data_IF_110041667856
#
_entry.id   IF_110041667856
#
_cell.length_a   1.000
_cell.length_b   1.000
_cell.length_c   1.000
_cell.angle_alpha   90.00
_cell.angle_beta   90.00
_cell.angle_gamma   90.00
#
_symmetry.space_group_name_H-M   'P 1'
#
loop_
_entity.id
_entity.type
_entity.pdbx_description
1 polymer ?
#
# COMPACT_ATOMS: atom_id res chain seq x y z
N UNK A 1 7.64 -14.24 16.97
CA UNK A 1 8.49 -13.55 15.39
C UNK A 1 6.81 -13.53 14.78
N UNK A 2 7.72 -12.23 14.03
CA UNK A 2 6.60 -11.33 12.99
C UNK A 2 6.86 -12.53 11.75
N UNK A 3 5.44 -11.89 11.15
CA UNK A 3 5.41 -12.56 9.95
C UNK A 3 6.25 -12.63 9.07
N UNK A 4 6.70 -11.84 8.50
CA UNK A 4 8.04 -11.50 7.50
C UNK A 4 9.23 -11.81 8.00
N UNK A 5 9.62 -12.29 9.40
CA UNK A 5 10.83 -12.90 9.38
C UNK A 5 10.62 -14.69 9.26
N UNK A 6 9.75 -15.10 9.74
CA UNK A 6 9.16 -16.51 9.28
C UNK A 6 9.14 -16.80 7.72
N UNK A 7 8.66 -15.85 7.41
CA UNK A 7 9.29 -16.08 5.52
C UNK A 7 10.48 -15.73 5.12
N UNK A 8 11.03 -14.46 5.63
CA UNK A 8 12.63 -14.83 5.39
C UNK A 8 13.21 -15.61 5.29
N UNK A 9 13.19 -16.81 6.61
CA UNK A 9 14.12 -17.58 6.82
C UNK A 9 13.45 -19.04 5.62
N UNK A 10 11.86 -18.79 5.60
CA UNK A 10 11.62 -19.91 4.48
C UNK A 10 12.28 -19.41 2.99
N UNK A 11 12.24 -18.56 2.80
CA UNK A 11 12.82 -18.42 1.09
C UNK A 11 14.38 -18.42 1.07
N UNK A 12 14.94 -17.76 2.45
CA UNK A 12 16.56 -17.93 2.63
C UNK A 12 16.32 -20.06 2.19
N UNK A 13 16.30 -20.53 3.59
CA UNK A 13 16.07 -22.44 3.36
C UNK A 13 15.67 -22.81 1.98
N UNK A 14 14.87 -22.18 1.38
CA UNK A 14 14.54 -22.59 -0.23
C UNK A 14 15.66 -22.37 -0.99
N UNK A 15 16.06 -21.31 -0.63
CA UNK A 15 17.28 -21.17 -1.74
C UNK A 15 18.52 -22.04 -1.52
N UNK A 16 18.61 -21.98 -0.41
CA UNK A 16 20.16 -22.79 0.31
C UNK A 16 19.62 -24.68 -0.10
N UNK A 17 18.67 -24.86 -0.11
CA UNK A 17 18.39 -26.11 -0.88
C UNK A 17 18.52 -26.26 -2.13
N UNK A 18 18.36 -25.38 -3.15
CA UNK A 18 18.36 -25.16 -4.58
C UNK A 18 19.83 -24.93 -5.17
N UNK A 19 20.63 -23.74 -4.47
CA UNK A 19 21.94 -23.36 -4.43
C UNK A 19 22.71 -24.24 -4.38
N UNK A 20 23.97 -24.35 -5.35
CA UNK A 20 24.94 -25.76 -5.95
C UNK A 20 26.12 -24.48 -6.09
N UNK A 21 26.75 -25.49 -5.81
CA UNK A 21 28.60 -24.84 -6.46
C UNK A 21 28.14 -24.91 -6.94
N UNK A 22 29.26 -23.11 -7.68
CA UNK A 22 29.29 -22.66 -9.21
C UNK A 22 28.29 -22.31 -9.83
N UNK A 23 26.89 -22.10 -8.67
CA UNK A 23 25.78 -21.11 -9.37
C UNK A 23 26.08 -20.02 -9.39
N UNK A 24 26.03 -19.23 -11.08
CA UNK A 24 26.06 -18.01 -10.79
C UNK A 24 24.64 -17.08 -10.52
N UNK A 25 25.40 -15.51 -9.91
CA UNK A 25 24.18 -14.92 -10.14
C UNK A 25 24.94 -13.39 -10.81
N UNK A 26 24.22 -12.51 -11.15
CA UNK A 26 24.21 -11.32 -11.77
C UNK A 26 23.79 -10.02 -10.61
N UNK A 27 24.75 -9.39 -10.61
CA UNK A 27 24.31 -8.31 -9.84
C UNK A 27 23.58 -7.29 -10.48
N UNK A 28 22.63 -5.92 -10.40
CA UNK A 28 21.87 -5.44 -11.06
C UNK A 28 22.38 -4.74 -12.02
N UNK A 29 23.83 -4.39 -11.87
CA UNK A 29 24.85 -3.88 -12.75
C UNK A 29 25.82 -4.68 -14.08
N UNK A 30 25.34 -5.64 -13.86
CA UNK A 30 25.44 -7.07 -14.85
C UNK A 30 26.74 -7.54 -14.26
N UNK A 31 27.28 -7.81 -13.51
CA UNK A 31 28.24 -7.87 -12.75
C UNK A 31 28.12 -9.45 -12.17
N UNK A 32 29.41 -10.31 -12.50
CA UNK A 32 29.15 -11.81 -12.26
C UNK A 32 29.72 -12.29 -10.86
N UNK A 33 28.79 -13.13 -10.18
CA UNK A 33 29.42 -14.16 -9.09
C UNK A 33 28.96 -14.96 -8.98
N UNK A 34 29.86 -16.07 -8.39
CA UNK A 34 29.77 -17.48 -7.89
C UNK A 34 29.39 -17.85 -6.43
N UNK A 35 28.58 -18.52 -6.39
CA UNK A 35 28.23 -19.42 -5.10
C UNK A 35 28.89 -20.88 -4.75
N UNK A 36 30.28 -20.85 -4.08
CA UNK A 36 31.39 -21.59 -4.01
C UNK A 36 30.66 -22.48 -2.86
N UNK A 37 30.50 -22.22 -1.70
CA UNK A 37 29.29 -22.87 -0.30
C UNK A 37 28.29 -22.18 0.45
N UNK A 38 27.56 -23.14 0.58
CA UNK A 38 26.62 -22.72 1.62
C UNK A 38 26.88 -23.85 2.82
N UNK A 39 26.84 -22.81 4.13
CA UNK A 39 27.10 -23.72 5.50
C UNK A 39 26.11 -22.86 6.41
N UNK A 40 25.71 -23.94 7.39
CA UNK A 40 24.93 -23.03 8.62
C UNK A 40 24.54 -21.89 8.66
N UNK A 41 26.13 -20.90 8.46
CA UNK A 41 25.90 -19.64 8.94
C UNK A 41 26.53 -18.89 8.47
N UNK A 42 27.20 -19.15 7.16
CA UNK A 42 27.29 -18.69 6.03
C UNK A 42 27.31 -18.96 4.89
N UNK A 43 26.97 -17.76 3.95
CA UNK A 43 26.87 -18.02 2.02
C UNK A 43 28.15 -17.63 2.09
N UNK A 44 28.97 -18.42 1.09
CA UNK A 44 30.61 -18.19 0.50
C UNK A 44 30.40 -17.82 -0.95
N UNK A 45 30.93 -16.69 -1.51
CA UNK A 45 31.05 -16.10 -3.23
C UNK A 45 32.07 -15.86 -3.51
N UNK A 46 32.45 -15.85 -4.79
CA UNK A 46 33.52 -15.20 -5.44
C UNK A 46 33.19 -14.15 -6.18
N UNK A 47 33.91 -13.27 -6.81
CA UNK A 47 33.41 -12.35 -7.74
C UNK A 47 34.41 -12.84 -9.18
N UNK A 48 34.03 -12.37 -10.07
CA UNK A 48 34.40 -13.15 -11.72
C UNK A 48 35.74 -12.85 -11.43
N UNK A 49 36.22 -11.12 -11.31
CA UNK A 49 37.50 -10.27 -11.33
C UNK A 49 38.12 -10.56 -10.12
N UNK A 50 37.58 -11.58 -8.97
CA UNK A 50 38.37 -11.60 -7.41
C UNK A 50 38.52 -13.08 -7.26
N UNK A 51 39.93 -13.63 -7.19
CA UNK A 51 39.90 -14.82 -6.65
C UNK A 51 39.60 -15.10 -5.06
N UNK A 52 39.40 -13.92 -4.46
CA UNK A 52 39.24 -13.97 -2.70
C UNK A 52 37.89 -14.20 -2.53
N UNK A 53 37.71 -15.21 -1.42
CA UNK A 53 36.43 -15.47 -1.29
C UNK A 53 36.04 -14.99 -0.11
N UNK A 54 34.27 -14.59 -1.06
CA UNK A 54 33.61 -13.51 0.68
C UNK A 54 32.51 -14.45 0.98
N UNK A 55 32.84 -13.89 2.36
CA UNK A 55 31.46 -14.58 3.27
C UNK A 55 30.14 -13.64 3.75
N UNK A 56 29.14 -14.13 3.73
CA UNK A 56 27.85 -13.15 3.99
C UNK A 56 27.10 -14.05 4.87
N UNK A 57 27.35 -13.73 6.17
CA UNK A 57 26.10 -13.79 7.30
C UNK A 57 24.66 -14.49 6.44
N UNK A 58 24.28 -15.51 6.98
CA UNK A 58 22.81 -15.90 6.75
C UNK A 58 21.89 -14.96 7.29
N UNK A 59 22.08 -14.68 8.76
CA UNK A 59 21.44 -13.15 9.12
C UNK A 59 21.44 -12.63 9.07
N UNK A 60 21.96 -11.88 8.52
CA UNK A 60 22.26 -10.55 7.10
C UNK A 60 20.96 -10.55 6.00
N UNK A 61 21.14 -11.81 5.87
CA UNK A 61 20.39 -12.23 4.03
C UNK A 61 19.34 -12.13 4.81
N UNK A 62 18.53 -12.90 5.75
CA UNK A 62 17.40 -12.95 6.37
C UNK A 62 16.79 -11.52 7.00
N UNK A 63 17.74 -11.04 7.40
CA UNK A 63 17.31 -9.32 7.24
C UNK A 63 16.84 -8.59 6.27
N UNK A 64 17.58 -8.46 5.06
CA UNK A 64 17.73 -7.85 4.43
C UNK A 64 16.09 -9.04 3.19
N UNK A 65 15.73 -10.01 3.53
CA UNK A 65 15.00 -10.61 2.97
C UNK A 65 13.77 -9.90 3.63
N UNK A 66 13.63 -10.11 5.05
CA UNK A 66 12.77 -9.26 6.03
C UNK A 66 12.17 -8.24 5.77
N UNK A 67 12.92 -7.21 5.46
CA UNK A 67 13.26 -5.93 5.08
C UNK A 67 12.78 -5.91 3.75
N UNK A 68 12.79 -6.83 2.53
CA UNK A 68 12.21 -6.71 1.20
C UNK A 68 10.63 -6.86 1.29
N UNK A 69 10.06 -7.98 2.09
CA UNK A 69 9.28 -8.31 1.98
C UNK A 69 8.16 -7.52 2.66
N UNK A 70 8.75 -6.63 3.90
CA UNK A 70 8.23 -6.17 4.54
C UNK A 70 7.98 -4.42 4.12
N UNK A 71 8.57 -3.79 2.93
CA UNK A 71 8.64 -2.85 2.45
C UNK A 71 8.48 -2.69 1.14
N UNK A 72 8.50 -4.25 0.40
CA UNK A 72 8.43 -4.65 -1.35
C UNK A 72 9.10 -3.87 -2.16
N UNK A 73 10.22 -2.86 -1.52
CA UNK A 73 10.75 -2.55 -2.35
C UNK A 73 12.66 -2.31 -1.51
N UNK A 74 13.57 -2.39 -1.93
CA UNK A 74 14.54 -2.00 -1.23
C UNK A 74 15.66 -1.23 -2.28
N UNK A 75 15.91 -0.24 -1.94
CA UNK A 75 17.42 0.53 -2.81
C UNK A 75 19.12 -0.34 -2.77
N UNK A 76 19.67 -0.42 -3.20
CA UNK A 76 21.23 -0.91 -3.55
C UNK A 76 21.56 -0.02 -2.05
N UNK A 77 21.87 1.08 -2.20
CA UNK A 77 22.26 2.06 -0.90
C UNK A 77 21.51 1.51 0.64
N UNK A 78 20.36 1.30 0.41
CA UNK A 78 19.71 0.43 1.93
C UNK A 78 20.51 -0.57 1.84
N UNK A 79 20.35 -1.65 1.59
CA UNK A 79 21.62 -2.99 1.60
C UNK A 79 22.49 -2.98 2.06
N UNK A 80 23.08 -1.59 1.99
CA UNK A 80 24.51 -1.18 2.73
C UNK A 80 24.14 -1.46 4.88
N UNK A 81 23.12 -0.96 4.69
CA UNK A 81 22.96 -0.91 6.57
C UNK A 81 22.62 -2.49 6.35
N UNK A 82 22.54 -3.70 5.86
CA UNK A 82 22.19 -4.92 6.35
C UNK A 82 24.06 -5.53 5.95
N UNK A 83 24.76 -5.19 4.90
CA UNK A 83 26.19 -5.48 4.76
C UNK A 83 27.07 -4.88 3.55
N UNK A 84 28.17 -4.17 3.80
CA UNK A 84 28.76 -3.95 2.94
C UNK A 84 28.96 -4.39 1.53
N UNK A 85 28.69 -5.82 1.02
CA UNK A 85 28.75 -6.08 -0.07
C UNK A 85 27.31 -5.69 -0.55
N UNK A 86 26.70 -4.55 -1.33
CA UNK A 86 25.04 -4.29 -1.38
C UNK A 86 25.13 -4.50 -2.49
N UNK A 87 25.52 -4.77 -3.40
CA UNK A 87 25.25 -5.28 -4.89
C UNK A 87 25.41 -6.54 -5.28
N UNK A 88 26.16 -7.55 -4.16
CA UNK A 88 26.06 -8.83 -4.37
C UNK A 88 24.81 -9.17 -3.83
N UNK A 89 24.43 -8.51 -2.81
CA UNK A 89 23.44 -9.29 -1.84
C UNK A 89 21.92 -8.32 -2.70
N UNK A 90 21.82 -7.69 -3.34
CA UNK A 90 20.71 -7.17 -4.02
C UNK A 90 20.39 -8.79 -5.22
N UNK A 91 21.84 -8.74 -6.00
CA UNK A 91 22.11 -9.67 -7.29
C UNK A 91 21.09 -11.11 -6.47
N UNK A 92 21.49 -11.51 -5.21
CA UNK A 92 21.21 -12.64 -4.49
C UNK A 92 19.86 -12.42 -4.09
N UNK A 93 19.18 -11.75 -3.65
CA UNK A 93 17.97 -11.24 -3.56
C UNK A 93 16.92 -11.31 -4.27
N UNK A 94 17.61 -10.87 -5.78
CA UNK A 94 16.76 -11.01 -7.32
C UNK A 94 16.67 -12.17 -7.43
N UNK A 95 18.39 -12.89 -7.52
CA UNK A 95 18.04 -14.02 -7.42
C UNK A 95 16.80 -15.53 -6.93
N UNK A 96 16.89 -15.51 -5.22
CA UNK A 96 16.11 -16.03 -4.69
C UNK A 96 14.61 -15.85 -4.78
N UNK A 97 13.72 -14.40 -4.92
CA UNK A 97 12.77 -14.28 -5.47
C UNK A 97 12.09 -14.58 -7.15
N UNK A 98 13.27 -14.41 -8.17
CA UNK A 98 12.91 -14.72 -9.24
C UNK A 98 12.55 -16.23 -9.64
N UNK A 99 13.54 -17.13 -8.93
CA UNK A 99 13.29 -18.67 -9.07
C UNK A 99 12.07 -18.89 -8.34
N UNK A 100 11.62 -17.82 -7.64
CA UNK A 100 9.98 -18.80 -6.77
C UNK A 100 8.97 -18.38 -7.48
N UNK A 101 8.94 -17.47 -8.03
CA UNK A 101 7.36 -16.59 -8.77
C UNK A 101 7.71 -15.43 -10.32
N UNK A 102 9.24 -15.55 -10.26
CA UNK A 102 9.16 -14.15 -10.99
C UNK A 102 8.91 -12.76 -10.31
N UNK A 103 8.84 -13.13 -9.08
CA UNK A 103 8.35 -12.27 -7.91
C UNK A 103 9.18 -10.62 -8.17
N UNK A 104 10.59 -10.80 -8.36
CA UNK A 104 11.52 -9.79 -8.18
C UNK A 104 12.07 -8.98 -9.54
N UNK A 105 12.13 -7.84 -9.72
CA UNK A 105 12.43 -7.08 -11.25
C UNK A 105 12.69 -5.66 -10.39
N UNK A 106 14.04 -5.11 -11.44
CA UNK A 106 14.94 -4.60 -11.21
C UNK A 106 14.08 -2.83 -11.50
N UNK A 107 14.11 -2.03 -11.46
CA UNK A 107 13.73 -0.96 -11.35
C UNK A 107 15.31 0.42 -11.64
N UNK A 108 15.01 1.10 -12.54
CA UNK A 108 16.33 2.45 -12.31
C UNK A 108 15.09 3.90 -12.73
N UNK A 109 15.35 4.61 -11.56
CA UNK A 109 14.93 5.81 -11.37
C UNK A 109 15.49 6.78 -12.63
N UNK A 110 14.01 7.79 -13.24
CA UNK A 110 14.80 8.53 -14.39
C UNK A 110 14.85 9.79 -13.36
N UNK A 111 16.08 10.10 -12.58
CA UNK A 111 16.61 10.86 -12.20
C UNK A 111 17.59 11.70 -12.56
N UNK A 112 18.48 12.62 -12.11
CA UNK A 112 19.73 12.63 -11.98
C UNK A 112 20.76 12.09 -11.43
N UNK A 113 20.50 11.15 -10.30
CA UNK A 113 20.88 9.66 -9.89
C UNK A 113 19.75 8.83 -9.89
N UNK A 114 20.28 8.01 -10.93
CA UNK A 114 19.77 7.05 -11.06
C UNK A 114 20.13 5.64 -9.85
N UNK A 115 19.33 5.80 -9.09
CA UNK A 115 19.00 4.82 -8.15
C UNK A 115 18.05 3.37 -8.61
N UNK A 116 19.25 2.44 -8.19
CA UNK A 116 18.88 0.80 -8.16
C UNK A 116 17.94 0.42 -7.47
N UNK A 117 17.06 0.11 -7.56
CA UNK A 117 15.80 -0.96 -7.16
C UNK A 117 15.61 -2.50 -7.16
N UNK A 118 15.21 -2.80 -6.23
CA UNK A 118 14.78 -4.21 -6.47
C UNK A 118 13.23 -4.00 -5.66
N UNK A 119 12.57 -4.40 -6.54
CA UNK A 119 10.44 -4.47 -6.28
C UNK A 119 10.31 -5.70 -6.64
N UNK A 120 9.68 -6.11 -5.43
CA UNK A 120 8.65 -7.26 -5.53
C UNK A 120 7.34 -7.07 -6.24
N UNK A 121 7.00 -7.72 -6.94
CA UNK A 121 5.85 -8.11 -8.20
C UNK A 121 4.46 -8.03 -7.01
N UNK A 122 3.42 -7.46 -7.32
CA UNK A 122 2.05 -8.15 -6.66
C UNK A 122 1.61 -6.47 -6.01
N UNK A 123 0.11 -6.50 -5.76
CA UNK A 123 -0.64 -5.49 -5.42
C UNK A 123 -0.22 -5.48 -3.71
N UNK A 124 0.15 -4.70 -2.41
CA UNK A 124 -0.02 -4.62 -1.32
C UNK A 124 -1.23 -3.96 -1.44
N UNK A 125 -2.44 -4.07 -0.32
CA UNK A 125 -3.50 -3.54 0.12
C UNK A 125 -3.75 -3.14 1.28
N UNK A 126 -4.10 -2.34 1.59
CA UNK A 126 -4.30 -1.23 2.48
C UNK A 126 -5.76 -1.27 3.07
N UNK A 127 -6.15 -2.02 3.93
CA UNK A 127 -7.54 -1.79 4.56
C UNK A 127 -7.87 -0.67 4.57
N UNK A 128 -9.08 0.14 4.35
CA UNK A 128 -9.03 1.62 4.59
C UNK A 128 -10.63 1.68 5.29
N UNK A 129 -11.24 2.60 6.85
CA UNK A 129 -12.23 2.42 6.81
C UNK A 129 -12.47 1.70 8.39
N UNK A 130 -11.84 0.99 8.74
CA UNK A 130 -12.04 0.29 10.18
C UNK A 130 -11.02 1.08 10.84
N UNK A 131 -10.93 2.50 10.96
CA UNK A 131 -10.25 3.44 12.18
C UNK A 131 -10.84 3.37 13.36
N UNK A 132 -11.73 3.16 13.28
CA UNK A 132 -12.78 2.91 14.62
C UNK A 132 -13.83 1.24 14.66
N UNK A 133 -13.35 0.52 14.42
CA UNK A 133 -13.97 -0.49 14.61
C UNK A 133 -12.95 -1.56 14.96
N UNK A 134 -12.63 -1.45 16.36
CA UNK A 134 -11.92 -2.81 17.08
C UNK A 134 -12.48 -4.29 16.01
N UNK A 135 -13.70 -4.57 16.12
CA UNK A 135 -13.65 -5.68 15.16
C UNK A 135 -13.45 -6.08 13.81
N UNK A 136 -13.58 -4.63 12.99
CA UNK A 136 -13.01 -4.69 11.98
C UNK A 136 -11.76 -5.13 11.67
N UNK A 137 -10.52 -4.59 12.51
CA UNK A 137 -9.60 -4.60 12.30
C UNK A 137 -9.18 -5.74 13.26
N UNK A 138 -9.78 -6.62 13.95
CA UNK A 138 -9.39 -7.99 14.20
C UNK A 138 -9.97 -8.61 13.36
N UNK A 139 -11.21 -8.57 12.22
CA UNK A 139 -11.26 -9.48 11.24
C UNK A 139 -10.17 -9.20 10.02
N UNK A 140 -9.64 -8.22 9.87
CA UNK A 140 -8.55 -7.73 8.82
C UNK A 140 -7.36 -8.59 9.48
N UNK A 141 -7.03 -8.72 10.62
CA UNK A 141 -5.86 -9.19 11.14
C UNK A 141 -6.01 -11.10 10.87
N UNK A 142 -7.25 -11.40 11.58
CA UNK A 142 -7.86 -13.30 11.30
C UNK A 142 -7.82 -13.70 9.45
N UNK A 143 -8.13 -12.70 8.89
CA UNK A 143 -7.83 -13.16 7.03
C UNK A 143 -6.90 -12.82 6.62
N UNK A 144 -5.73 -12.44 7.30
CA UNK A 144 -4.48 -12.28 6.56
C UNK A 144 -4.04 -10.95 5.60
N UNK A 145 -5.01 -10.09 6.37
CA UNK A 145 -4.49 -8.75 6.14
C UNK A 145 -3.82 -8.03 7.43
N UNK A 146 -2.63 -7.42 6.79
CA UNK A 146 -1.26 -7.18 7.49
C UNK A 146 -0.91 -5.44 7.94
N UNK A 147 -1.99 -4.56 6.61
CA UNK A 147 -1.88 -3.10 6.91
C UNK A 147 -3.46 -2.12 6.84
N UNK A 148 -3.43 -1.19 7.16
CA UNK A 148 -4.43 -0.43 7.49
C UNK A 148 -4.26 0.87 6.90
N UNK A 149 -5.04 1.33 5.85
CA UNK A 149 -4.85 3.06 5.92
C UNK A 149 -6.19 3.84 6.97
N UNK A 150 -5.36 4.89 7.80
CA UNK A 150 -6.07 5.46 8.45
C UNK A 150 -6.42 6.64 8.03
N UNK A 151 -7.16 7.66 8.19
CA UNK A 151 -7.28 9.07 8.46
C UNK A 151 -6.73 10.02 9.35
N UNK A 152 -6.08 10.93 8.96
CA UNK A 152 -5.59 11.82 9.92
C UNK A 152 -6.87 12.53 10.32
N UNK A 153 -7.83 13.13 9.33
CA UNK A 153 -9.02 13.83 9.81
C UNK A 153 -9.70 12.68 11.05
N UNK A 154 -9.55 11.38 11.09
CA UNK A 154 -10.35 10.76 11.65
C UNK A 154 -9.79 10.97 13.60
N UNK A 155 -8.58 10.73 13.28
CA UNK A 155 -7.78 10.28 14.18
C UNK A 155 -7.46 11.47 14.57
N UNK A 156 -7.43 12.99 14.50
CA UNK A 156 -7.12 14.10 15.28
C UNK A 156 -8.20 14.20 16.20
N UNK A 157 -9.04 13.72 16.22
CA UNK A 157 -10.39 13.45 16.89
C UNK A 157 -10.54 12.84 18.31
N UNK A 158 -10.07 12.14 17.57
CA UNK A 158 -9.77 10.39 18.74
C UNK A 158 -8.25 11.03 19.77
N UNK A 159 -9.42 11.71 21.31
CA UNK A 159 -8.83 12.15 22.42
C UNK A 159 -8.26 10.72 23.21
N UNK A 160 -8.80 9.74 23.22
CA UNK A 160 -7.85 8.80 23.74
C UNK A 160 -7.09 8.05 23.10
N UNK A 161 -6.92 8.03 22.08
CA UNK A 161 -5.81 7.08 20.74
C UNK A 161 -5.92 5.58 21.27
N UNK A 162 -7.28 5.36 21.25
CA UNK A 162 -7.20 3.88 21.55
C UNK A 162 -7.34 2.87 19.80
N UNK A 163 -7.14 3.42 18.98
CA UNK A 163 -6.91 3.23 17.89
C UNK A 163 -4.77 2.38 18.00
N UNK A 164 -4.14 3.20 18.46
CA UNK A 164 -2.53 2.35 19.04
C UNK A 164 -2.76 1.09 19.58
N UNK A 165 -3.78 0.84 20.54
CA UNK A 165 -3.57 0.00 21.45
C UNK A 165 -4.12 -0.92 20.56
N UNK A 166 -5.20 -1.45 19.53
CA UNK A 166 -6.07 -1.75 18.98
C UNK A 166 -4.76 -2.20 17.62
N UNK A 167 -3.97 -1.72 17.40
CA UNK A 167 -2.99 -1.90 16.56
C UNK A 167 -1.80 -2.50 16.54
N UNK A 168 -1.39 -2.12 18.10
CA UNK A 168 -0.08 -2.96 18.42
C UNK A 168 -0.48 -4.25 18.87
N UNK A 169 -1.92 -4.47 19.67
CA UNK A 169 -2.04 -5.93 20.15
C UNK A 169 -2.82 -6.63 18.78
N UNK A 170 -3.00 -6.09 17.22
CA UNK A 170 -3.15 -7.40 16.46
C UNK A 170 -2.16 -7.15 15.26
N UNK A 171 -0.87 -6.85 15.81
CA UNK A 171 0.31 -6.46 15.19
C UNK A 171 -0.02 -5.80 13.39
N UNK A 172 -1.18 -4.92 13.53
CA UNK A 172 -1.78 -4.41 12.38
C UNK A 172 -0.16 -3.21 11.92
N UNK A 173 -0.08 -2.86 10.53
CA UNK A 173 0.76 -1.62 10.38
C UNK A 173 -0.06 -0.40 9.82
N UNK A 174 -0.18 0.78 10.06
CA UNK A 174 -0.85 1.53 9.34
C UNK A 174 -0.02 3.11 8.65
N UNK A 175 -0.92 2.95 7.61
CA UNK A 175 -0.38 4.28 6.59
C UNK A 175 -1.55 5.19 6.85
N UNK A 176 -0.88 6.51 7.27
CA UNK A 176 -1.55 7.24 7.25
C UNK A 176 -2.10 8.13 5.94
N UNK A 177 -2.94 8.54 5.91
CA UNK A 177 -3.71 9.06 4.57
C UNK A 177 -3.79 10.83 5.56
N UNK A 178 -3.68 12.02 4.61
CA UNK A 178 -3.68 13.27 5.27
C UNK A 178 -4.92 13.90 5.89
N UNK A 179 -5.93 13.21 4.93
CA UNK A 179 -7.45 13.66 5.45
C UNK A 179 -8.19 14.73 4.48
N UNK A 180 -7.25 15.47 3.66
CA UNK A 180 -7.90 15.96 2.55
C UNK A 180 -8.68 16.12 1.83
N UNK A 181 -9.06 14.87 1.21
CA UNK A 181 -10.24 14.23 0.31
C UNK A 181 -11.41 14.50 1.14
N UNK A 182 -11.48 14.07 3.07
CA UNK A 182 -12.28 14.47 3.26
C UNK A 182 -12.96 16.05 3.89
N UNK A 183 -11.83 16.61 3.65
CA UNK A 183 -12.00 17.93 3.56
C UNK A 183 -12.40 18.63 2.02
N UNK A 184 -12.06 18.29 1.42
CA UNK A 184 -12.62 18.23 -0.02
C UNK A 184 -13.83 17.98 -0.23
N UNK A 185 -14.54 16.43 0.55
CA UNK A 185 -16.07 16.47 0.34
C UNK A 185 -16.72 17.56 1.43
N UNK A 186 -16.07 17.84 2.21
CA UNK A 186 -17.28 18.45 2.99
C UNK A 186 -17.31 20.35 2.54
N UNK A 187 -16.29 20.49 1.59
CA UNK A 187 -16.12 21.68 1.17
C UNK A 187 -17.17 21.82 -0.06
N UNK A 188 -17.27 20.70 -0.94
CA UNK A 188 -18.34 20.37 -1.81
C UNK A 188 -19.28 20.53 -1.59
N UNK A 189 -19.64 19.99 -0.34
CA UNK A 189 -20.82 19.82 0.30
C UNK A 189 -21.76 20.90 0.77
N UNK A 190 -20.82 21.69 1.14
CA UNK A 190 -21.27 23.07 1.57
C UNK A 190 -21.80 23.88 0.41
N UNK A 191 -20.79 23.88 -0.72
CA UNK A 191 -21.19 24.52 -1.64
C UNK A 191 -22.80 24.20 -2.30
N UNK A 192 -22.71 22.48 -2.52
CA UNK A 192 -24.40 22.22 -3.25
C UNK A 192 -25.40 22.62 -2.30
N UNK A 193 -25.09 22.76 -0.89
CA UNK A 193 -26.33 23.27 0.48
C UNK A 193 -26.18 24.54 -0.01
N UNK A 194 -25.69 25.36 0.05
CA UNK A 194 -25.75 26.67 -0.62
C UNK A 194 -26.41 27.28 -1.86
N UNK A 195 -25.76 26.51 -2.94
CA UNK A 195 -26.57 26.67 -4.50
C UNK A 195 -28.12 25.91 -4.09
N UNK A 196 -28.40 24.91 -3.79
CA UNK A 196 -30.19 24.87 -3.20
C UNK A 196 -30.63 25.75 -2.08
N UNK A 197 -29.97 26.08 -1.13
CA UNK A 197 -30.53 27.24 -0.21
C UNK A 197 -31.34 28.74 -1.54
N UNK A 198 -30.31 28.77 -2.21
CA UNK A 198 -30.67 30.09 -3.34
C UNK A 198 -31.74 29.78 -3.90
N UNK A 199 -32.19 28.74 -4.25
CA UNK A 199 -33.37 28.03 -5.19
C UNK A 199 -34.57 27.73 -4.44
N UNK A 200 -34.47 28.04 -2.92
CA UNK A 200 -35.54 27.57 -2.48
C UNK A 200 -36.28 29.00 -1.64
N UNK A 201 -37.87 28.48 -1.19
CA UNK A 201 -38.43 29.51 -0.51
C UNK A 201 -37.89 29.08 0.88
N UNK A 202 -37.58 30.80 1.22
CA UNK A 202 -37.38 30.70 3.04
C UNK A 202 -38.41 30.76 3.58
N UNK A 203 -37.90 30.19 4.81
CA UNK A 203 -39.14 30.15 5.84
C UNK A 203 -39.76 28.84 5.69
N UNK A 204 -39.77 28.18 4.83
CA UNK A 204 -40.21 26.72 4.60
C UNK A 204 -39.35 25.66 5.70
N UNK A 205 -39.93 24.35 5.61
CA UNK A 205 -39.28 23.37 6.42
C UNK A 205 -38.00 22.75 6.11
N UNK A 206 -38.55 22.32 4.49
CA UNK A 206 -37.25 22.37 3.89
C UNK A 206 -35.80 23.32 4.21
N UNK A 207 -36.46 24.53 3.67
CA UNK A 207 -35.45 25.36 3.44
C UNK A 207 -34.64 25.53 5.48
N UNK A 208 -35.37 25.23 6.50
CA UNK A 208 -34.94 25.23 7.65
C UNK A 208 -34.05 24.12 7.87
N UNK A 209 -34.77 22.75 7.76
CA UNK A 209 -33.45 21.54 7.27
C UNK A 209 -32.05 21.65 6.49
N UNK A 210 -32.06 22.27 5.36
CA UNK A 210 -30.99 22.85 5.07
C UNK A 210 -30.51 23.89 5.46
N UNK A 211 -30.38 24.88 5.96
CA UNK A 211 -29.79 25.60 7.43
C UNK A 211 -29.36 25.29 8.53
N UNK A 212 -30.22 24.46 9.11
CA UNK A 212 -29.44 23.25 10.11
C UNK A 212 -28.18 22.45 9.43
N UNK A 213 -28.36 21.84 8.70
CA UNK A 213 -27.68 21.08 7.71
C UNK A 213 -26.07 21.90 7.66
N UNK A 214 -26.42 23.01 6.79
CA UNK A 214 -24.80 24.26 6.66
C UNK A 214 -24.35 24.25 7.87
N UNK A 215 -24.85 24.75 8.84
CA UNK A 215 -24.29 24.91 10.39
C UNK A 215 -23.46 23.91 10.76
N UNK A 216 -23.99 23.05 10.72
CA UNK A 216 -23.38 21.49 11.08
C UNK A 216 -22.24 21.28 10.18
N UNK A 217 -22.15 21.57 8.81
CA UNK A 217 -21.02 21.24 7.87
C UNK A 217 -19.85 22.60 8.25
N UNK A 218 -20.48 23.80 8.43
CA UNK A 218 -19.13 25.29 8.72
C UNK A 218 -19.20 24.79 9.63
N UNK A 219 -19.77 24.38 10.72
CA UNK A 219 -18.86 23.72 12.44
C UNK A 219 -17.68 23.11 12.42
N UNK A 220 -18.01 21.98 11.36
CA UNK A 220 -17.00 21.36 10.98
C UNK A 220 -15.84 21.52 9.91
N UNK A 221 -15.67 22.57 9.54
CA UNK A 221 -15.17 23.26 8.45
C UNK A 221 -14.07 24.31 9.35
N UNK A 222 -14.56 24.32 10.13
CA UNK A 222 -13.81 25.83 11.17
C UNK A 222 -12.32 25.02 12.28
N UNK A 223 -11.81 24.29 11.73
CA UNK A 223 -11.07 23.13 11.91
C UNK A 223 -10.66 22.42 10.93
N UNK A 224 -9.67 23.28 9.88
CA UNK A 224 -9.17 22.77 8.62
C UNK A 224 -7.87 21.91 9.30
N UNK A 225 -7.30 21.32 8.60
CA UNK A 225 -5.72 20.25 8.37
C UNK A 225 -4.64 21.23 8.23
N UNK A 226 -4.34 21.60 9.19
CA UNK A 226 -2.97 22.14 9.17
C UNK A 226 -2.00 21.35 8.80
N UNK A 227 -1.04 21.60 8.14
CA UNK A 227 0.12 21.01 8.10
C UNK A 227 1.35 21.04 8.85
N UNK A 228 1.19 21.87 9.76
CA UNK A 228 1.69 22.06 11.31
C UNK A 228 1.33 20.83 12.15
N UNK A 229 -0.03 21.12 12.20
CA UNK A 229 -0.87 20.02 13.48
C UNK A 229 -0.11 18.48 12.83
N UNK A 230 -0.44 18.22 11.09
CA UNK A 230 -0.26 17.32 10.96
C UNK A 230 1.43 16.44 11.35
N UNK A 231 1.90 17.67 10.62
CA UNK A 231 3.65 16.89 11.08
C UNK A 231 3.55 16.98 12.54
N UNK A 232 2.95 17.43 13.59
CA UNK A 232 2.96 16.93 15.06
C UNK A 232 2.58 15.51 15.00
N UNK A 233 1.36 15.49 14.87
CA UNK A 233 1.01 14.32 14.60
C UNK A 233 1.80 13.08 14.07
N UNK A 234 2.39 13.35 12.94
CA UNK A 234 3.33 11.91 12.50
C UNK A 234 4.43 12.09 13.54
N UNK A 235 5.21 13.06 13.72
CA UNK A 235 6.57 12.80 14.53
C UNK A 235 6.00 12.14 16.32
N UNK A 236 4.86 12.49 17.10
CA UNK A 236 4.39 11.69 18.30
C UNK A 236 4.02 10.48 17.91
N UNK A 237 3.79 9.69 16.70
CA UNK A 237 3.01 8.34 16.11
C UNK A 237 3.91 7.49 15.56
N UNK A 238 5.26 7.92 15.20
CA UNK A 238 5.77 7.38 14.39
C UNK A 238 6.38 6.08 14.48
N UNK A 239 6.72 5.80 15.56
CA UNK A 239 6.72 4.25 16.38
C UNK A 239 5.66 3.52 16.01
N UNK A 240 4.32 3.74 15.46
CA UNK A 240 3.19 3.19 14.84
C UNK A 240 2.87 3.62 13.74
N UNK A 241 3.20 4.36 12.50
CA UNK A 241 3.07 4.84 11.93
C UNK A 241 3.80 3.75 10.47
N UNK A 242 3.83 2.97 9.99
CA UNK A 242 4.35 2.32 8.43
C UNK A 242 5.18 3.00 7.25
N UNK A 243 4.07 3.98 7.56
CA UNK A 243 4.35 5.41 6.08
C UNK A 243 3.16 6.32 6.22
N UNK A 244 3.10 7.78 6.19
CA UNK A 244 2.15 8.83 5.76
C UNK A 244 2.09 9.49 4.26
N UNK A 245 1.31 10.09 3.67
CA UNK A 245 1.26 10.41 2.87
C UNK A 245 1.62 11.80 2.83
N UNK A 246 2.03 12.66 1.85
CA UNK A 246 2.11 14.38 2.05
C UNK A 246 0.33 14.39 2.11
N UNK A 247 0.29 15.98 3.18
CA UNK A 247 -0.57 16.49 2.78
C UNK A 247 -1.02 17.33 1.02
N UNK A 248 -1.50 16.76 0.41
CA UNK A 248 -1.96 17.29 -0.88
C UNK A 248 -3.38 18.25 -0.64
N UNK A 249 -3.12 19.36 -2.00
CA UNK A 249 -4.21 19.95 -1.75
C UNK A 249 -4.89 19.73 -3.34
N UNK A 250 -5.79 19.01 -3.22
CA UNK A 250 -6.79 18.48 -4.73
C UNK A 250 -6.59 19.63 -5.69
N UNK A 251 -6.29 19.28 -6.86
CA UNK A 251 -5.84 20.69 -7.84
C UNK A 251 -4.70 21.26 -7.53
N UNK A 252 -3.98 21.63 -6.75
CA UNK A 252 -3.16 22.81 -6.22
C UNK A 252 -1.39 21.98 -6.45
N UNK A 253 -1.12 21.62 -6.92
CA UNK A 253 0.38 20.99 -7.38
C UNK A 253 1.26 22.05 -6.30
N UNK A 254 1.08 23.00 -6.24
CA UNK A 254 2.29 23.56 -5.91
C UNK A 254 2.04 23.79 -4.64
N UNK A 255 0.51 24.05 -3.81
CA UNK A 255 0.63 24.06 -2.45
C UNK A 255 1.29 22.47 -1.37
N UNK A 256 0.64 21.42 -2.73
CA UNK A 256 1.13 20.00 -2.63
C UNK A 256 2.55 20.07 -2.31
N UNK A 257 3.15 20.81 -3.15
CA UNK A 257 4.68 20.31 -3.10
C UNK A 257 4.97 21.21 -1.77
N UNK A 258 4.56 22.56 -1.48
CA UNK A 258 5.37 23.01 -0.58
C UNK A 258 5.10 22.08 1.08
N UNK A 259 3.84 21.83 1.07
CA UNK A 259 3.79 20.60 2.27
C UNK A 259 4.91 19.62 2.22
N UNK A 260 4.62 18.98 1.02
CA UNK A 260 5.92 17.98 0.77
C UNK A 260 7.20 18.43 1.74
N UNK A 261 7.54 19.36 1.08
CA UNK A 261 8.85 20.11 1.12
C UNK A 261 8.63 20.21 2.48
N UNK A 262 8.01 21.17 3.08
CA UNK A 262 7.68 21.25 4.90
C UNK A 262 7.95 19.66 5.62
N UNK A 263 7.04 18.86 5.26
CA UNK A 263 7.71 17.50 6.04
C UNK A 263 8.92 17.07 5.66
N UNK A 264 9.26 17.03 4.80
CA UNK A 264 10.69 16.74 4.59
C UNK A 264 11.84 17.52 5.53
N UNK A 265 11.65 18.58 5.05
CA UNK A 265 12.46 19.70 6.33
C UNK A 265 12.52 18.92 7.49
N UNK A 266 11.73 17.99 7.93
CA UNK A 266 11.28 17.66 9.60
C UNK A 266 12.12 16.12 9.38
N UNK A 267 12.41 15.45 8.64
CA UNK A 267 12.57 14.45 8.81
C UNK A 267 11.98 13.38 8.06
N UNK A 268 10.46 14.07 7.91
CA UNK A 268 9.82 13.18 7.38
C UNK A 268 9.43 12.92 6.25
N UNK A 269 9.61 11.50 5.55
CA UNK A 269 9.59 11.33 4.35
C UNK A 269 8.23 10.45 4.17
N UNK A 270 7.40 11.43 3.91
CA UNK A 270 6.08 11.73 3.05
C UNK A 270 6.10 11.20 1.80
N UNK A 271 5.02 10.32 1.18
CA UNK A 271 4.38 9.85 -0.06
C UNK A 271 3.92 10.88 -0.65
N UNK A 272 4.57 11.41 -1.64
CA UNK A 272 3.68 12.44 -2.40
C UNK A 272 2.38 11.95 -2.97
N UNK A 273 1.36 12.83 -3.50
CA UNK A 273 0.36 12.09 -4.26
C UNK A 273 0.35 13.50 -5.60
N UNK A 274 0.01 12.65 -6.84
CA UNK A 274 -0.01 13.33 -7.88
C UNK A 274 -1.87 13.46 -8.16
N UNK A 275 -2.61 14.05 -8.83
CA UNK A 275 -4.18 13.82 -9.27
C UNK A 275 -4.24 13.75 -10.88
N UNK A 276 -4.93 12.91 -10.96
CA UNK A 276 -4.98 13.11 -12.24
C UNK A 276 -5.94 15.30 -13.24
N UNK A 277 -6.48 15.46 -11.97
CA UNK A 277 -6.44 16.96 -12.47
C UNK A 277 -5.59 17.87 -12.49
N UNK A 278 -4.30 17.69 -12.01
CA UNK A 278 -2.68 18.29 -11.97
C UNK A 278 -2.52 17.69 -13.69
N UNK A 279 -1.55 18.81 -14.48
CA UNK A 279 -0.61 19.15 -15.02
C UNK A 279 -0.05 17.25 -15.17
N UNK A 280 0.60 17.08 -16.24
CA UNK A 280 0.92 15.05 -16.67
C UNK A 280 2.64 15.69 -15.72
N UNK A 281 3.12 17.14 -16.26
CA UNK A 281 4.20 17.63 -16.41
C UNK A 281 4.94 17.73 -14.59
N UNK A 282 3.67 17.71 -13.63
CA UNK A 282 3.75 17.62 -12.14
C UNK A 282 4.47 16.57 -11.59
N UNK A 283 3.50 15.41 -12.23
CA UNK A 283 3.93 14.25 -12.36
C UNK A 283 5.34 13.75 -12.44
N UNK A 284 5.90 14.02 -13.79
CA UNK A 284 6.82 14.03 -14.09
C UNK A 284 8.02 14.56 -13.38
N UNK A 285 8.21 15.74 -12.41
CA UNK A 285 8.57 16.36 -11.62
C UNK A 285 8.98 15.38 -10.54
N UNK A 286 7.71 15.35 -9.88
CA UNK A 286 8.14 13.94 -8.91
C UNK A 286 8.82 12.96 -9.50
N UNK A 287 8.77 12.28 -10.18
CA UNK A 287 9.39 11.14 -10.87
C UNK A 287 10.66 11.10 -10.93
N UNK A 288 10.75 12.50 -11.59
CA UNK A 288 12.00 13.21 -11.84
C UNK A 288 13.20 13.30 -10.23
N UNK A 289 12.49 13.53 -9.12
CA UNK A 289 12.86 14.55 -7.91
C UNK A 289 14.11 13.48 -7.48
N UNK A 290 15.02 14.36 -7.25
CA UNK A 290 16.38 13.87 -6.57
C UNK A 290 16.34 13.08 -5.07
N UNK A 291 15.52 13.39 -4.72
CA UNK A 291 14.86 12.70 -3.36
C UNK A 291 14.55 10.89 -4.07
N UNK A 292 14.01 10.83 -5.43
CA UNK A 292 13.86 9.28 -5.44
C UNK A 292 13.15 8.40 -4.26
N UNK A 293 11.59 8.86 -4.66
CA UNK A 293 10.41 8.60 -3.71
C UNK A 293 10.37 7.08 -3.68
N UNK A 294 10.71 5.85 -2.88
CA UNK A 294 10.37 4.83 -2.96
C UNK A 294 8.67 4.37 -4.06
N UNK A 295 7.87 5.03 -3.53
CA UNK A 295 6.19 4.91 -4.12
C UNK A 295 5.65 6.42 -4.43
N UNK A 296 4.85 6.94 -5.37
CA UNK A 296 4.28 7.66 -5.62
C UNK A 296 2.90 7.82 -5.63
N UNK A 297 1.55 8.39 -4.69
CA UNK A 297 0.68 7.92 -4.93
C UNK A 297 -0.08 8.87 -6.19
N UNK A 298 -1.18 8.14 -6.58
CA UNK A 298 -2.39 8.46 -7.66
C UNK A 298 -3.64 8.80 -6.86
N UNK A 299 -4.15 9.80 -6.38
CA UNK A 299 -4.93 10.24 -5.96
C UNK A 299 -6.03 11.13 -7.29
N UNK A 300 -7.48 11.27 -6.44
CA UNK A 300 -8.14 11.59 -7.53
C UNK A 300 -9.14 10.56 -8.46
N UNK A 301 -8.67 9.50 -8.45
CA UNK A 301 -9.49 8.44 -8.84
C UNK A 301 -10.93 8.15 -8.52
N UNK A 302 -11.29 8.08 -7.71
CA UNK A 302 -12.92 7.97 -7.31
C UNK A 302 -13.75 9.24 -8.55
N UNK A 303 -12.94 10.19 -8.64
CA UNK A 303 -13.86 11.30 -9.31
C UNK A 303 -14.24 11.15 -10.62
N UNK A 304 -13.62 9.72 -11.24
CA UNK A 304 -13.05 9.61 -12.46
C UNK A 304 -14.55 8.86 -12.86
N UNK A 305 -14.80 8.44 -14.16
CA UNK A 305 -15.38 7.32 -14.75
C UNK A 305 -14.78 6.06 -14.92
N UNK A 306 -15.07 4.99 -14.74
CA UNK A 306 -14.23 4.01 -14.53
C UNK A 306 -13.47 3.79 -15.52
N UNK A 307 -13.95 3.81 -16.75
CA UNK A 307 -13.08 4.01 -18.45
C UNK A 307 -12.11 5.01 -18.61
N UNK A 308 -12.29 6.09 -18.00
CA UNK A 308 -11.11 7.07 -17.98
C UNK A 308 -9.90 6.72 -16.63
N UNK A 309 -10.77 6.49 -16.02
CA UNK A 309 -9.70 6.43 -14.62
C UNK A 309 -8.85 4.70 -15.21
N UNK A 310 -9.27 3.89 -16.31
CA UNK A 310 -8.30 2.86 -16.47
C UNK A 310 -7.52 3.57 -17.73
N UNK A 311 -8.29 4.18 -18.28
CA UNK A 311 -7.30 4.98 -19.57
C UNK A 311 -5.86 5.77 -18.69
N UNK A 312 -6.10 6.59 -17.76
CA UNK A 312 -4.83 7.11 -17.23
C UNK A 312 -4.31 6.47 -16.22
N UNK A 313 -4.46 5.01 -15.46
CA UNK A 313 -3.71 3.99 -14.84
C UNK A 313 -2.40 3.77 -15.65
N UNK A 314 -3.39 3.21 -17.06
CA UNK A 314 -2.41 2.52 -17.72
C UNK A 314 -1.39 3.14 -18.34
N UNK A 315 -1.98 4.86 -18.87
CA UNK A 315 -1.08 5.43 -19.27
C UNK A 315 0.30 6.03 -18.85
N UNK A 316 -0.09 6.00 -17.03
CA UNK A 316 0.97 6.49 -16.00
C UNK A 316 2.14 5.53 -15.83
N UNK A 317 1.50 3.80 -16.14
CA UNK A 317 2.02 2.37 -15.75
C UNK A 317 2.48 2.30 -17.36
N UNK A 318 2.79 2.50 -18.38
CA UNK A 318 2.86 2.57 -19.33
C UNK A 318 4.75 3.35 -19.41
N UNK A 319 4.34 4.68 -18.76
CA UNK A 319 5.31 5.40 -18.88
C UNK A 319 6.06 5.76 -17.91
N UNK A 320 6.11 5.59 -16.96
CA UNK A 320 6.90 5.26 -15.42
C UNK A 320 7.05 3.88 -15.01
N UNK A 321 5.89 3.13 -14.98
CA UNK A 321 6.11 1.63 -14.78
C UNK A 321 7.01 0.78 -14.10
N UNK A 322 7.90 1.18 -15.23
CA UNK A 322 9.70 -0.13 -15.16
C UNK A 322 10.37 1.22 -14.46
N UNK A 323 10.36 2.46 -13.77
CA UNK A 323 10.95 3.45 -13.16
C UNK A 323 10.62 3.85 -11.99
N UNK A 324 8.95 3.64 -11.70
CA UNK A 324 8.41 4.30 -10.37
C UNK A 324 7.43 3.41 -9.77
N UNK A 325 6.98 3.17 -8.55
CA UNK A 325 6.17 2.47 -7.86
C UNK A 325 5.41 3.33 -7.70
N UNK A 326 3.76 2.69 -8.07
CA UNK A 326 2.81 3.61 -7.59
C UNK A 326 1.72 3.29 -6.60
N UNK A 327 1.04 3.89 -5.49
CA UNK A 327 0.00 3.46 -4.95
C UNK A 327 -1.31 3.92 -5.66
N UNK A 328 -2.28 3.34 -5.65
CA UNK A 328 -3.72 3.94 -6.10
C UNK A 328 -4.68 4.12 -5.03
N UNK A 329 -4.87 5.36 -5.14
CA UNK A 329 -5.88 5.54 -3.54
C UNK A 329 -7.19 5.15 -3.88
N UNK A 330 -7.34 4.54 -2.62
CA UNK A 330 -9.47 4.10 -3.06
C UNK A 330 -9.54 3.26 -4.34
N UNK A 331 -8.53 2.88 -4.70
CA UNK A 331 -9.13 1.38 -5.69
C UNK A 331 -9.55 0.09 -5.22
N UNK A 332 -10.49 -0.28 -5.37
CA UNK A 332 -11.02 -2.13 -5.96
C UNK A 332 -11.42 -2.65 -6.87
N UNK A 333 -11.14 -1.87 -7.77
CA UNK A 333 -11.38 -2.12 -9.29
C UNK A 333 -10.63 -3.18 -10.05
N UNK A 334 -11.18 -3.97 -11.49
CA UNK A 334 -9.91 -5.16 -11.95
C UNK A 334 -8.35 -4.45 -12.04
N UNK A 335 -8.06 -3.33 -12.45
CA UNK A 335 -7.31 -2.63 -12.24
C UNK A 335 -5.72 -3.32 -11.28
N UNK A 336 -6.38 -3.65 -9.95
CA UNK A 336 -5.20 -4.03 -9.05
C UNK A 336 -4.77 -5.46 -9.31
N UNK A 337 -5.44 -6.78 -9.76
CA UNK A 337 -5.43 -7.60 -10.03
C UNK A 337 -4.42 -7.69 -11.26
N UNK A 338 -3.70 -6.66 -12.02
CA UNK A 338 -3.19 -6.85 -12.85
C UNK A 338 -1.71 -7.39 -12.53
N UNK A 339 -1.44 -6.69 -11.71
CA UNK A 339 -0.07 -7.32 -10.78
C UNK A 339 1.02 -5.96 -11.09
N UNK A 340 0.66 -5.05 -11.63
CA UNK A 340 1.49 -3.64 -12.11
C UNK A 340 0.98 -2.96 -10.79
N UNK A 341 0.02 -2.58 -10.30
CA UNK A 341 0.11 -1.71 -8.93
C UNK A 341 0.84 -2.26 -7.88
N UNK A 342 1.91 -1.46 -7.34
CA UNK A 342 2.64 -1.12 -5.85
C UNK A 342 2.12 -2.02 -4.91
N UNK A 343 1.24 -0.81 -4.94
CA UNK A 343 0.78 -0.98 -3.74
C UNK A 343 -1.22 0.16 -4.45
N UNK A 344 -2.16 -0.23 -3.19
CA UNK A 344 -3.52 0.16 -3.20
C UNK A 344 -3.72 0.03 -2.30
N UNK A 345 -5.04 1.43 -1.42
CA UNK A 345 -6.14 1.14 -0.77
C UNK A 345 -7.30 1.42 -1.06
N UNK A 346 -8.24 0.66 -0.29
CA UNK A 346 -9.86 1.25 -0.31
C UNK A 346 -10.92 0.74 0.80
N UNK A 347 -11.73 1.61 1.14
CA UNK A 347 -13.11 0.79 1.60
C UNK A 347 -13.94 -0.95 1.11
N UNK A 348 -13.32 -0.68 -0.21
CA UNK A 348 -13.93 -1.84 -0.45
C UNK A 348 -14.29 -3.02 -0.10
N UNK A 349 -13.10 -3.87 0.81
CA UNK A 349 -13.75 -4.69 1.61
C UNK A 349 -14.98 -4.70 2.43
N UNK A 350 -14.89 -3.66 3.21
CA UNK A 350 -15.97 -3.13 4.02
C UNK A 350 -17.68 -3.71 3.14
N UNK A 351 -18.19 -3.38 1.42
CA UNK A 351 -19.09 -3.58 0.74
C UNK A 351 -19.41 -4.97 1.09
N UNK A 352 -18.39 -5.63 1.28
CA UNK A 352 -18.86 -7.11 1.60
C UNK A 352 -20.20 -7.22 2.85
N UNK A 353 -19.45 -6.32 3.97
CA UNK A 353 -20.55 -6.11 5.16
C UNK A 353 -21.72 -5.32 5.32
N UNK A 354 -21.65 -3.99 3.99
CA UNK A 354 -22.74 -3.26 4.16
C UNK A 354 -23.50 -3.58 3.06
N UNK A 355 -23.18 -4.58 1.99
CA UNK A 355 -23.63 -4.59 0.69
C UNK A 355 -23.95 -6.33 -0.13
N UNK A 356 -23.54 -6.97 0.83
CA UNK A 356 -23.45 -7.98 0.71
C UNK A 356 -22.69 -8.41 -0.44
N UNK A 357 -21.44 -8.11 -0.95
CA UNK A 357 -20.53 -7.95 -2.17
C UNK A 357 -19.19 -8.26 -2.20
N UNK A 358 -18.96 -9.36 -3.14
CA UNK A 358 -17.88 -9.43 -3.09
C UNK A 358 -16.55 -9.05 -3.98
N UNK A 359 -15.11 -8.99 -4.07
CA UNK A 359 -14.61 -8.27 -5.17
C UNK A 359 -13.82 -9.26 -6.05
N UNK A 360 -14.18 -9.22 -6.90
CA UNK A 360 -13.51 -10.03 -8.51
C UNK A 360 -12.68 -9.68 -8.59
N UNK A 361 -11.93 -11.00 -10.12
CA UNK A 361 -11.40 -9.79 -11.18
C UNK A 361 -11.83 -9.26 -11.97
N UNK A 362 -13.25 -9.40 -12.16
CA UNK A 362 -13.99 -8.95 -13.17
C UNK A 362 -15.17 -7.77 -13.04
N UNK A 363 -15.04 -7.11 -11.45
CA UNK A 363 -15.58 -6.35 -10.71
C UNK A 363 -16.40 -6.76 -9.17
N UNK A 364 -17.25 -6.35 -9.08
CA UNK A 364 -18.28 -6.54 -7.76
C UNK A 364 -19.41 -7.31 -7.95
N UNK A 365 -19.52 -8.50 -7.14
CA UNK A 365 -20.79 -9.43 -7.38
C UNK A 365 -21.84 -9.38 -6.08
N UNK A 366 -22.54 -9.46 -6.22
CA UNK A 366 -23.49 -9.49 -4.95
C UNK A 366 -24.34 -10.87 -4.82
N UNK A 367 -23.45 -11.43 -3.67
CA UNK A 367 -23.48 -12.46 -3.68
C UNK A 367 -25.27 -13.39 -3.17
N UNK A 368 -26.05 -12.13 -2.52
CA UNK A 368 -27.45 -12.44 -2.39
C UNK A 368 -28.37 -12.49 -3.34
N UNK A 369 -27.85 -11.78 -4.27
CA UNK A 369 -28.81 -11.57 -6.13
C UNK A 369 -27.82 -12.67 -6.74
N UNK A 370 -26.59 -13.27 -6.61
CA UNK A 370 -26.40 -14.00 -8.13
C UNK A 370 -26.07 -15.73 -7.33
N UNK A 371 -25.57 -15.95 -6.06
CA UNK A 371 -25.68 -17.11 -5.66
C UNK A 371 -26.66 -17.53 -4.41
N UNK A 372 -27.48 -17.17 -3.90
CA UNK A 372 -28.39 -17.12 -3.13
C UNK A 372 -29.02 -18.63 -2.50
N UNK A 373 -28.18 -19.23 -2.77
CA UNK A 373 -27.80 -20.82 -2.50
C UNK A 373 -26.71 -21.21 -1.48
N UNK A 374 -25.52 -20.33 -1.82
CA UNK A 374 -24.53 -20.48 -0.58
C UNK A 374 -24.63 -20.24 0.28
N UNK A 375 -25.88 -19.24 0.83
CA UNK A 375 -26.15 -18.92 2.20
C UNK A 375 -24.49 -17.90 2.41
N UNK A 376 -24.08 -16.76 1.54
CA UNK A 376 -23.18 -15.85 2.11
C UNK A 376 -23.92 -14.95 3.05
N UNK A 377 -22.97 -14.38 4.36
CA UNK A 377 -23.38 -13.53 5.57
C UNK A 377 -22.24 -12.09 4.87
N UNK A 378 -22.96 -11.09 5.65
CA UNK A 378 -22.37 -10.06 5.91
C UNK A 378 -20.72 -10.32 6.12
N UNK A 379 -20.59 -11.20 7.20
CA UNK A 379 -18.85 -11.68 7.86
C UNK A 379 -18.45 -12.55 6.78
N UNK A 380 -18.89 -13.46 6.10
CA UNK A 380 -18.18 -13.92 4.66
C UNK A 380 -18.03 -13.31 3.69
N UNK A 381 -18.83 -12.58 3.05
CA UNK A 381 -18.64 -11.82 2.23
C UNK A 381 -17.25 -10.91 2.63
N UNK A 382 -17.20 -10.38 3.89
CA UNK A 382 -16.17 -9.30 4.11
C UNK A 382 -14.73 -10.38 4.51
N UNK A 383 -14.79 -11.56 4.98
CA UNK A 383 -13.80 -12.20 5.60
C UNK A 383 -13.07 -12.35 3.73
N UNK A 384 -14.21 -13.09 2.72
CA UNK A 384 -13.68 -13.07 1.34
C UNK A 384 -12.68 -12.03 0.99
N UNK A 385 -13.64 -10.65 0.90
CA UNK A 385 -12.62 -9.43 0.47
C UNK A 385 -11.70 -9.56 1.11
N UNK A 386 -11.30 -9.27 2.26
CA UNK A 386 -9.80 -9.35 3.17
C UNK A 386 -8.95 -10.56 2.66
N UNK A 387 -9.62 -12.22 2.11
CA UNK A 387 -8.38 -12.80 2.06
C UNK A 387 -8.09 -12.54 0.90
N UNK A 388 -9.05 -11.95 -0.74
CA UNK A 388 -8.66 -12.39 -1.81
C UNK A 388 -7.76 -10.80 -2.16
N UNK A 389 -7.94 -9.53 -1.73
CA UNK A 389 -7.29 -8.09 -1.01
C UNK A 389 -5.57 -8.57 -0.70
N UNK A 390 -6.10 -9.47 0.16
CA UNK A 390 -4.26 -9.77 1.00
C UNK A 390 -3.65 -10.56 0.36
N UNK A 391 -4.35 -12.06 -0.84
CA UNK A 391 -3.85 -12.48 -1.88
C UNK A 391 -3.18 -11.97 -3.06
N UNK A 392 -3.47 -10.90 -3.14
CA UNK A 392 -2.60 -9.46 -3.87
C UNK A 392 -1.38 -9.28 -4.09
N UNK A 393 -0.71 -9.50 -2.73
CA UNK A 393 0.60 -9.36 -2.88
C UNK A 393 1.16 -10.27 -2.80
N UNK A 394 1.00 -11.60 -3.24
CA UNK A 394 2.07 -12.66 -3.44
C UNK A 394 1.72 -13.05 -4.69
N UNK A 395 1.42 -12.62 -5.60
CA UNK A 395 0.93 -11.90 -7.09
C UNK A 395 1.64 -13.89 -8.01
N UNK A 396 0.69 -14.17 -8.24
CA UNK A 396 0.71 -15.33 -9.28
C UNK A 396 0.36 -15.20 -10.80
N UNK A 397 1.24 -15.30 -11.85
CA UNK A 397 1.27 -15.58 -13.05
C UNK A 397 0.50 -16.13 -13.79
N UNK A 398 -0.03 -17.32 -13.21
CA UNK A 398 -1.23 -17.76 -13.64
C UNK A 398 -2.46 -17.52 -12.84
N UNK A 399 -3.70 -17.71 -14.00
CA UNK A 399 -4.55 -17.00 -13.74
C UNK A 399 -5.44 -17.92 -12.41
N UNK A 400 -5.55 -17.78 -11.37
CA UNK A 400 -6.20 -18.45 -10.28
C UNK A 400 -7.46 -18.77 -10.60
N UNK A 401 -7.44 -19.89 -11.23
CA UNK A 401 -9.60 -20.52 -11.15
C UNK A 401 -10.16 -19.86 -10.00
N UNK A 402 -11.05 -19.25 -9.98
CA UNK A 402 -11.74 -18.31 -9.11
C UNK A 402 -13.12 -19.10 -8.42
N UNK A 403 -12.64 -19.56 -7.54
CA UNK A 403 -14.29 -20.48 -7.18
C UNK A 403 -14.85 -19.77 -6.08
N UNK A 404 -15.54 -19.23 -6.60
CA UNK A 404 -16.35 -18.20 -5.43
C UNK A 404 -16.95 -19.14 -4.21
N UNK A 405 -16.66 -19.56 -3.40
CA UNK A 405 -16.74 -19.94 -2.11
C UNK A 405 -16.55 -19.17 -0.58
N UNK A 406 -17.74 -19.21 0.20
CA UNK A 406 -17.97 -18.37 1.11
C UNK A 406 -16.99 -18.62 2.12
N UNK A 407 -15.83 -18.44 2.87
CA UNK A 407 -15.13 -18.79 3.84
C UNK A 407 -15.30 -19.44 4.95
N UNK A 408 -15.03 -20.46 5.86
CA UNK A 408 -15.50 -21.02 7.18
C UNK A 408 -14.82 -19.90 8.17
N UNK A 409 -15.80 -19.79 9.10
CA UNK A 409 -15.57 -18.53 10.03
C UNK A 409 -15.04 -19.92 11.40
N UNK A 410 -14.27 -18.79 12.35
CA UNK A 410 -13.91 -19.52 12.98
C UNK A 410 -14.72 -20.13 14.28
N UNK A 411 -15.92 -19.46 14.29
CA UNK A 411 -17.03 -19.48 15.23
C UNK A 411 -17.88 -20.86 14.50
N UNK A 412 -17.42 -21.40 13.41
CA UNK A 412 -18.14 -22.35 12.51
C UNK A 412 -16.92 -23.56 12.83
N UNK A 413 -16.13 -23.82 13.16
CA UNK A 413 -15.08 -24.67 14.17
C UNK A 413 -15.63 -26.11 14.52
N UNK A 414 -16.33 -26.76 13.42
CA UNK A 414 -16.89 -27.85 13.48
C UNK A 414 -16.48 -28.71 14.94
N UNK A 415 -18.10 -28.60 15.46
CA UNK A 415 -18.39 -29.90 16.78
C UNK A 415 -18.39 -31.23 15.97
N UNK A 416 -17.39 -31.54 15.19
CA UNK A 416 -17.24 -33.10 15.22
C UNK A 416 -16.66 -33.77 16.52
N UNK A 417 -18.23 -34.41 16.94
CA UNK A 417 -18.23 -35.88 17.51
C UNK A 417 -17.89 -36.77 16.90
#
# INVERSE_FOLDING_TARGET
MNYYTIKAREHERLFSKKAKEGMMLTTGNGKVNFIESITNKYVFFKTEQSKNLIKVPREKIRSAIEYLLYRRAVTREKLGDFYKFNSFLMGLLRQMFVHLSDLAKMKKSLGKRSIMRLVLKGTRFYFAGADRSPGDLAMIQQHGGRFVLFSYWNLRTDKHETWKYHIKKLGLKVLLDSGEYSMHRLRKRIDVVQDRLQTMQEGTSNWSKQISELRKLEAKSQHPVRITDYAEFILRHQSVLFDVFNLDKTGDPEESMFNLNYLYRRGIKAIPIWHPQSPMDALDTLVRDGRGFDVIAIGGLLSLKEEERHRIVNTVMERYGEHQNFHLLGCSSPLIFKGETFQCDSTGALMGRRYMTVITEHGHIKTDEVYPEQKWTEEKCLAFNIQKLSSLEDYHTTQQLEILMPPALTSEAITLF
#
